data_IF_512132633346
#
_entry.id   IF_512132633346
#
_cell.length_a   1.000
_cell.length_b   1.000
_cell.length_c   1.000
_cell.angle_alpha   90.00
_cell.angle_beta   90.00
_cell.angle_gamma   90.00
#
_symmetry.space_group_name_H-M   'P 1'
#
loop_
_entity.id
_entity.type
_entity.pdbx_description
1 polymer ?
#
# COMPACT_ATOMS: atom_id res chain seq x y z
N UNK A 1 15.49 9.58 -4.11
CA UNK A 1 15.93 8.33 -3.15
C UNK A 1 14.86 7.52 -3.02
N UNK A 2 14.62 6.25 -3.30
CA UNK A 2 13.85 4.94 -2.95
C UNK A 2 13.93 4.90 -1.52
N UNK A 3 12.89 4.64 -1.00
CA UNK A 3 12.65 4.40 0.75
C UNK A 3 12.64 2.82 0.67
N UNK A 4 13.22 2.24 1.51
CA UNK A 4 13.17 0.54 1.46
C UNK A 4 11.13 0.33 1.75
N UNK A 5 10.84 -0.68 1.63
CA UNK A 5 9.47 -0.95 1.27
C UNK A 5 8.98 -1.43 2.85
N UNK A 6 10.15 -1.35 3.88
CA UNK A 6 9.55 -2.09 5.07
C UNK A 6 10.86 -1.66 5.72
N UNK A 7 10.61 -1.45 7.70
CA UNK A 7 11.25 -0.88 8.52
C UNK A 7 11.60 -2.54 9.29
N UNK A 8 12.54 -3.00 9.46
CA UNK A 8 12.99 -4.26 10.83
C UNK A 8 13.78 -3.88 11.69
N UNK A 9 13.45 -4.03 12.98
CA UNK A 9 14.12 -3.69 13.88
C UNK A 9 14.18 -4.20 15.20
N UNK A 10 15.04 -4.13 16.26
CA UNK A 10 14.20 -4.43 17.92
C UNK A 10 15.10 -6.17 17.70
N UNK A 11 14.98 -6.23 18.89
CA UNK A 11 14.85 -7.55 19.62
C UNK A 11 13.77 -7.75 20.60
N UNK A 12 13.40 -9.70 20.68
CA UNK A 12 12.39 -9.94 21.31
C UNK A 12 11.48 -10.82 20.54
N UNK A 13 10.17 -10.71 21.21
CA UNK A 13 8.92 -11.56 20.62
C UNK A 13 8.73 -10.62 19.05
N UNK A 14 8.27 -11.09 17.74
CA UNK A 14 7.58 -10.40 16.74
C UNK A 14 6.58 -9.69 16.99
N UNK A 15 6.88 -8.68 16.42
CA UNK A 15 5.38 -7.88 16.20
C UNK A 15 5.32 -6.91 14.54
N UNK A 16 4.46 -6.91 14.07
CA UNK A 16 4.04 -6.82 12.33
C UNK A 16 2.93 -5.56 13.28
N UNK A 17 3.38 -4.76 12.06
CA UNK A 17 3.00 -3.08 12.37
C UNK A 17 1.67 -3.02 10.92
N UNK A 18 0.47 -3.55 10.39
CA UNK A 18 -0.16 -2.41 9.56
C UNK A 18 -0.77 -1.29 9.53
N UNK A 19 0.18 -0.59 8.77
CA UNK A 19 -0.92 1.09 8.63
C UNK A 19 -1.89 0.83 7.90
N UNK A 20 -2.28 2.03 8.03
CA UNK A 20 -4.21 2.59 7.11
C UNK A 20 -4.03 2.70 5.88
N UNK A 21 -5.11 2.79 5.08
CA UNK A 21 -5.42 2.95 3.28
C UNK A 21 -4.69 4.19 3.18
N UNK A 22 -3.55 4.17 1.66
CA UNK A 22 -3.01 5.03 1.40
C UNK A 22 -1.86 5.81 2.45
N UNK A 23 -1.03 4.52 3.70
CA UNK A 23 0.10 5.12 4.15
C UNK A 23 1.41 4.13 3.94
N UNK A 24 2.23 4.58 4.51
CA UNK A 24 3.24 3.23 4.46
C UNK A 24 3.97 3.18 5.77
N UNK A 25 4.76 2.16 6.03
CA UNK A 25 5.63 1.85 6.84
C UNK A 25 5.68 3.01 7.67
N UNK A 26 6.29 4.22 7.19
CA UNK A 26 6.69 5.46 7.98
C UNK A 26 5.70 6.14 8.84
N UNK A 27 4.46 6.04 8.47
CA UNK A 27 3.88 6.56 9.86
C UNK A 27 4.07 5.81 10.86
N UNK A 28 4.81 5.13 11.18
CA UNK A 28 5.47 4.72 12.75
C UNK A 28 6.46 4.62 13.02
N UNK A 29 7.43 5.72 12.31
CA UNK A 29 8.34 6.32 13.02
C UNK A 29 8.49 7.12 14.23
N UNK A 30 7.31 7.43 14.44
CA UNK A 30 7.49 8.49 15.93
C UNK A 30 7.11 7.32 16.97
N UNK A 31 6.91 5.90 16.69
CA UNK A 31 6.84 5.05 18.07
C UNK A 31 7.75 4.20 17.93
N UNK A 32 8.75 3.43 16.52
CA UNK A 32 9.25 2.59 16.54
C UNK A 32 10.32 2.87 17.38
N UNK A 33 10.83 3.96 18.32
CA UNK A 33 11.79 3.97 19.06
C UNK A 33 11.89 3.83 20.53
N UNK A 34 10.59 3.19 20.59
CA UNK A 34 10.02 3.07 21.74
C UNK A 34 9.26 1.60 22.14
N UNK A 35 9.49 0.97 20.76
CA UNK A 35 8.65 -0.42 20.88
C UNK A 35 9.89 -1.22 20.38
N UNK A 36 11.24 -1.05 19.60
CA UNK A 36 12.05 -1.84 19.20
C UNK A 36 12.82 -2.45 20.56
N UNK A 37 12.95 -1.61 21.41
CA UNK A 37 13.77 -2.40 22.64
C UNK A 37 12.86 -3.50 23.11
N UNK A 38 12.26 -3.69 22.98
CA UNK A 38 10.83 -4.66 23.67
C UNK A 38 10.77 -5.92 22.39
N UNK A 39 10.47 -5.52 20.87
CA UNK A 39 9.92 -6.76 20.26
C UNK A 39 11.04 -6.77 18.87
N UNK A 40 10.96 -7.31 18.18
CA UNK A 40 11.26 -7.50 16.46
C UNK A 40 10.55 -7.12 15.54
N UNK A 41 10.79 -5.74 15.64
CA UNK A 41 9.40 -5.35 14.90
C UNK A 41 9.78 -5.16 13.60
N UNK A 42 8.32 -5.55 12.94
CA UNK A 42 7.91 -5.31 11.26
C UNK A 42 7.11 -4.74 10.97
N UNK A 43 7.61 -3.20 10.06
CA UNK A 43 7.02 -2.51 9.61
C UNK A 43 6.76 -2.73 7.88
N UNK A 44 5.90 -3.12 7.57
CA UNK A 44 5.23 -3.11 5.78
C UNK A 44 4.79 -1.81 5.76
N UNK A 45 5.17 -1.48 4.29
CA UNK A 45 4.78 -1.17 3.15
C UNK A 45 4.21 -1.80 2.50
N UNK A 46 2.76 -2.04 2.75
CA UNK A 46 1.61 -2.95 1.40
C UNK A 46 1.56 -2.60 0.34
N UNK A 47 1.53 -3.63 -0.45
CA UNK A 47 1.55 -2.91 -2.49
C UNK A 47 0.20 -2.46 -2.37
N UNK A 48 0.21 -1.50 -3.32
CA UNK A 48 -0.74 -0.69 -3.46
C UNK A 48 -0.93 0.79 -2.55
N UNK A 49 0.14 0.32 -1.75
CA UNK A 49 -0.09 1.69 -0.59
C UNK A 49 1.53 2.36 -0.99
N UNK A 50 1.17 3.69 -0.03
CA UNK A 50 2.60 5.23 -0.54
C UNK A 50 4.01 3.95 -0.69
N UNK A 51 4.56 4.24 -1.82
CA UNK A 51 5.95 3.50 -2.05
C UNK A 51 5.95 2.03 -2.07
N UNK A 52 4.79 1.38 -2.60
CA UNK A 52 4.49 0.38 -3.44
C UNK A 52 4.31 0.71 -4.67
N UNK A 53 5.40 0.56 -5.49
CA UNK A 53 5.16 0.99 -6.73
C UNK A 53 4.18 0.73 -7.91
N UNK A 54 3.29 0.55 -7.22
CA UNK A 54 1.89 0.10 -8.30
C UNK A 54 0.56 0.97 -7.59
N UNK A 55 -0.15 1.77 -7.77
CA UNK A 55 -1.69 1.38 -7.13
C UNK A 55 -3.08 1.08 -8.21
N UNK A 56 -3.39 0.14 -7.35
CA UNK A 56 -4.85 -0.04 -7.96
C UNK A 56 -6.02 1.12 -7.53
N UNK A 57 -6.92 2.09 -8.75
CA UNK A 57 -8.12 2.51 -8.47
C UNK A 57 -9.36 2.33 -9.12
N UNK A 58 -10.64 1.25 -8.72
CA UNK A 58 -11.58 1.78 -9.13
C UNK A 58 -12.07 2.74 -9.88
N UNK A 59 -12.36 1.94 -11.72
CA UNK A 59 -12.67 3.26 -12.52
C UNK A 59 -13.97 4.01 -12.25
N UNK A 60 -14.96 3.53 -11.83
CA UNK A 60 -16.06 3.79 -11.71
C UNK A 60 -16.46 4.03 -10.25
N UNK A 61 -15.75 4.43 -8.85
CA UNK A 61 -15.87 4.58 -8.00
C UNK A 61 -16.45 6.10 -7.89
N UNK A 62 -17.57 5.85 -6.93
CA UNK A 62 -18.49 6.99 -6.87
C UNK A 62 -18.47 7.41 -5.36
N UNK A 63 -18.13 6.29 -4.51
CA UNK A 63 -17.72 7.08 -3.06
C UNK A 63 -16.84 7.47 -2.80
N UNK A 64 -15.36 7.17 -3.31
CA UNK A 64 -14.42 7.75 -3.43
C UNK A 64 -13.75 8.16 -4.45
N UNK A 65 -13.92 9.57 -5.84
CA UNK A 65 -13.71 9.56 -7.18
C UNK A 65 -12.46 10.10 -7.30
N UNK A 66 -11.99 8.95 -8.10
CA UNK A 66 -10.79 9.59 -8.19
C UNK A 66 -9.85 10.69 -8.54
N UNK A 67 -10.76 11.46 -9.50
CA UNK A 67 -10.39 13.19 -9.03
C UNK A 67 -10.21 13.88 -8.06
N UNK A 68 -11.01 13.42 -7.23
CA UNK A 68 -11.02 14.37 -5.63
C UNK A 68 -10.14 13.69 -4.50
N UNK A 69 -9.56 12.24 -4.56
CA UNK A 69 -9.02 11.51 -3.72
C UNK A 69 -7.47 10.72 -4.41
N UNK A 70 -8.05 10.10 -5.65
CA UNK A 70 -6.64 9.37 -6.18
C UNK A 70 -6.30 10.32 -7.01
N UNK A 71 -6.24 11.22 -7.40
CA UNK A 71 -5.69 12.24 -8.30
C UNK A 71 -4.70 13.26 -7.26
N UNK A 72 -4.80 13.90 -6.24
CA UNK A 72 -4.03 14.05 -5.15
C UNK A 72 -2.90 13.52 -5.02
N UNK A 73 -3.24 12.16 -4.79
CA UNK A 73 -2.24 10.90 -4.37
C UNK A 73 -1.01 10.86 -4.80
N UNK A 74 -1.67 11.01 -6.44
CA UNK A 74 -0.08 10.57 -7.49
C UNK A 74 1.20 11.90 -6.78
N UNK A 75 0.23 12.78 -6.47
CA UNK A 75 1.37 14.04 -6.47
C UNK A 75 2.15 14.05 -5.01
N UNK A 76 1.88 12.89 -4.40
CA UNK A 76 2.61 12.48 -3.13
C UNK A 76 3.27 10.84 -2.91
N UNK A 77 3.31 10.79 -4.37
CA UNK A 77 3.65 8.97 -4.95
C UNK A 77 4.52 8.93 -6.22
N UNK A 78 4.91 10.43 -6.65
CA UNK A 78 4.96 10.00 -8.50
C UNK A 78 5.92 9.02 -9.10
N UNK A 79 6.22 8.30 -8.15
CA UNK A 79 6.85 7.09 -9.06
C UNK A 79 6.29 5.57 -8.80
N UNK A 80 4.89 5.80 -8.31
CA UNK A 80 3.87 5.16 -8.38
C UNK A 80 2.82 4.79 -9.71
N UNK A 81 3.44 4.20 -10.30
CA UNK A 81 2.29 3.61 -11.39
C UNK A 81 1.12 3.35 -11.36
N UNK A 82 0.10 3.79 -11.97
CA UNK A 82 -1.35 3.87 -12.14
C UNK A 82 -1.99 3.06 -12.67
N UNK A 83 -2.51 1.63 -11.62
CA UNK A 83 -3.21 0.47 -12.62
C UNK A 83 -4.94 1.22 -12.41
N UNK A 84 -5.88 1.44 -13.06
CA UNK A 84 -6.86 1.39 -13.38
C UNK A 84 -8.26 0.60 -13.54
N UNK A 85 -8.62 -0.14 -12.87
CA UNK A 85 -10.06 -1.15 -12.92
C UNK A 85 -10.91 -0.93 -13.54
N UNK A 86 -10.99 -0.37 -15.01
CA UNK A 86 -12.19 -0.08 -15.81
C UNK A 86 -13.66 -0.45 -15.41
N UNK A 87 -14.57 -0.31 -15.10
CA UNK A 87 -15.61 -0.63 -14.93
C UNK A 87 -16.29 -0.99 -13.19
N UNK A 88 -15.27 -0.62 -12.41
CA UNK A 88 -15.16 -1.52 -10.99
C UNK A 88 -16.05 -0.43 -10.10
N UNK A 89 -16.70 -0.45 -9.54
CA UNK A 89 -17.17 0.02 -8.87
C UNK A 89 -15.86 0.60 -7.12
N UNK A 90 -17.09 0.53 -6.52
CA UNK A 90 -15.92 0.94 -5.16
C UNK A 90 -15.61 -0.18 -3.81
N UNK A 91 -16.51 -1.04 -3.80
CA UNK A 91 -15.87 -2.44 -3.75
C UNK A 91 -15.27 -3.49 -4.97
N UNK A 92 -14.48 -3.20 -5.25
CA UNK A 92 -13.95 -3.60 -6.27
C UNK A 92 -13.60 -5.64 -5.91
N UNK A 93 -13.70 -6.08 -5.08
CA UNK A 93 -13.77 -7.36 -4.45
C UNK A 93 -14.93 -8.52 -4.67
N UNK A 94 -16.22 -6.88 -4.68
CA UNK A 94 -17.69 -7.82 -5.49
C UNK A 94 -17.95 -7.28 -6.17
N UNK A 95 -17.53 -6.54 -7.12
CA UNK A 95 -17.79 -5.56 -7.98
C UNK A 95 -17.44 -6.63 -9.41
N UNK A 96 -16.05 -6.56 -9.35
CA UNK A 96 -15.24 -8.19 -10.32
C UNK A 96 -14.10 -8.64 -9.60
N UNK A 97 -14.36 -9.93 -9.19
CA UNK A 97 -13.46 -10.67 -8.01
C UNK A 97 -12.34 -10.89 -8.94
N UNK A 98 -12.62 -11.53 -10.07
CA UNK A 98 -11.61 -12.16 -11.15
C UNK A 98 -10.73 -10.59 -11.49
N UNK A 99 -11.00 -10.09 -11.82
CA UNK A 99 -9.92 -8.61 -12.94
C UNK A 99 -9.30 -8.49 -11.29
N UNK A 100 -9.82 -8.36 -9.65
CA UNK A 100 -9.06 -7.93 -8.77
C UNK A 100 -8.33 -9.04 -7.92
N UNK A 101 -8.45 -10.25 -8.36
CA UNK A 101 -7.01 -11.12 -8.07
C UNK A 101 -6.44 -11.03 -9.01
N UNK A 102 -6.53 -11.02 -10.76
CA UNK A 102 -5.70 -10.88 -11.19
C UNK A 102 -4.75 -9.39 -11.53
N UNK A 103 -5.41 -8.46 -11.13
CA UNK A 103 -4.62 -7.41 -10.29
C UNK A 103 -3.71 -7.23 -8.92
N UNK A 104 -3.63 -8.38 -8.07
CA UNK A 104 -3.08 -8.57 -6.85
C UNK A 104 -1.93 -9.18 -7.24
N UNK A 105 -2.49 -10.65 -8.21
CA UNK A 105 -1.14 -11.35 -8.38
C UNK A 105 -0.24 -10.48 -9.26
N UNK A 106 -0.37 -9.52 -10.17
CA UNK A 106 0.24 -8.65 -10.97
C UNK A 106 0.96 -7.95 -10.42
N UNK A 107 0.33 -6.88 -9.20
CA UNK A 107 1.20 -6.06 -8.43
C UNK A 107 2.15 -6.40 -7.33
N UNK A 108 1.39 -8.16 -6.56
CA UNK A 108 2.11 -8.54 -5.76
C UNK A 108 3.29 -9.51 -6.44
N UNK A 109 3.86 -9.84 -7.68
CA UNK A 109 4.64 -10.10 -8.12
C UNK A 109 6.16 -9.93 -7.86
N UNK A 110 6.76 -10.13 -7.61
CA UNK A 110 8.36 -9.98 -7.26
C UNK A 110 8.60 -9.30 -8.50
N UNK A 111 9.35 -8.20 -8.11
CA UNK A 111 10.37 -7.17 -9.32
C UNK A 111 11.31 -8.30 -9.44
N UNK A 112 11.03 -8.69 -10.69
CA UNK A 112 12.44 -9.80 -11.84
C UNK A 112 13.72 -8.80 -11.46
N UNK A 113 14.64 -9.10 -10.80
CA UNK A 113 16.29 -8.47 -11.33
C UNK A 113 16.65 -9.03 -11.96
#
# INVERSE_FOLDING_TARGET
MTRPPEHRGGTGEPLLLLHGVTASWTVWRPVLGAIAPHHDVLALTLPGHLGGGRIAWSGCDRTIPFDRYGRPLLDRVPDAELVTLPGVGHVPMSDDPDLVVRTILEVAAPVRR
#
